data_IF_587859708716
#
_entry.id   IF_587859708716
#
_cell.length_a   1.000
_cell.length_b   1.000
_cell.length_c   1.000
_cell.angle_alpha   90.00
_cell.angle_beta   90.00
_cell.angle_gamma   90.00
#
_symmetry.space_group_name_H-M   'P 1'
#
loop_
_entity.id
_entity.type
_entity.pdbx_description
1 polymer ?
#
# COMPACT_ATOMS: atom_id res chain seq x y z
N UNK A 1 0.55 -1.50 20.57
CA UNK A 1 1.60 -1.71 18.93
C UNK A 1 0.75 -0.98 18.25
N UNK A 2 1.62 0.05 16.95
CA UNK A 2 0.54 0.84 15.83
C UNK A 2 0.94 -0.68 14.77
N UNK A 3 -0.19 -1.57 14.78
CA UNK A 3 0.30 -2.28 13.48
C UNK A 3 -0.05 -1.61 12.06
N UNK A 4 1.51 -2.33 11.80
CA UNK A 4 1.95 -1.57 10.28
C UNK A 4 1.21 -2.20 9.12
N UNK A 5 0.34 -1.62 8.71
CA UNK A 5 -0.27 -2.04 7.52
C UNK A 5 0.56 -3.24 6.05
N UNK A 6 0.34 -4.34 6.59
CA UNK A 6 0.61 -4.84 5.43
C UNK A 6 0.98 -4.31 3.94
N UNK A 7 1.21 -3.69 3.32
CA UNK A 7 0.71 -2.66 2.27
C UNK A 7 0.11 -3.16 1.23
N UNK A 8 -0.97 -3.89 1.99
CA UNK A 8 -2.05 -4.39 0.62
C UNK A 8 -3.18 -3.04 0.19
N UNK A 9 -3.05 -3.43 -1.49
CA UNK A 9 -3.97 -2.91 -2.39
C UNK A 9 -5.08 -2.36 -1.11
N UNK A 10 -5.72 -1.81 -1.90
CA UNK A 10 -6.91 -1.42 -1.44
C UNK A 10 -8.07 -1.98 -2.67
N UNK A 11 -9.10 -2.62 -2.28
CA UNK A 11 -10.14 -3.08 -3.39
C UNK A 11 -10.77 -1.71 -4.74
N UNK A 12 -10.26 -0.25 -4.34
CA UNK A 12 -9.80 0.52 -5.35
C UNK A 12 -8.59 0.67 -6.06
N UNK A 13 -7.62 0.15 -5.58
CA UNK A 13 -5.71 0.16 -6.49
C UNK A 13 -5.98 -1.39 -7.30
N UNK A 14 -7.23 -1.86 -6.86
CA UNK A 14 -7.67 -3.42 -7.79
C UNK A 14 -8.29 -2.77 -9.10
N UNK A 15 -8.97 -1.94 -8.82
CA UNK A 15 -9.52 -1.78 -10.23
C UNK A 15 -9.02 -1.71 -11.49
N UNK A 16 -10.02 -2.02 -12.81
CA UNK A 16 -9.11 -1.70 -13.77
C UNK A 16 -8.79 -0.34 -14.67
N UNK A 17 -8.00 -0.32 -15.39
CA UNK A 17 -7.76 0.97 -15.88
C UNK A 17 -9.17 2.06 -16.50
N UNK A 18 -9.70 1.34 -16.99
CA UNK A 18 -11.07 1.98 -17.34
C UNK A 18 -12.06 2.55 -16.24
N UNK A 19 -11.43 2.53 -14.89
CA UNK A 19 -12.26 3.04 -14.02
C UNK A 19 -11.02 4.61 -13.82
N UNK A 20 -10.18 4.96 -14.02
CA UNK A 20 -9.31 5.61 -13.78
C UNK A 20 -9.69 7.09 -13.63
N UNK A 21 -10.69 6.82 -14.70
CA UNK A 21 -11.59 8.57 -14.76
C UNK A 21 -12.36 8.79 -13.69
N UNK A 22 -12.78 7.68 -13.19
CA UNK A 22 -14.02 7.74 -11.64
C UNK A 22 -12.85 7.83 -10.41
N UNK A 23 -12.17 6.90 -10.73
CA UNK A 23 -11.22 7.54 -9.34
C UNK A 23 -10.40 8.74 -9.35
N UNK A 24 -10.06 9.54 -10.39
CA UNK A 24 -9.59 10.52 -10.52
C UNK A 24 -10.81 12.04 -10.04
N UNK A 25 -11.48 11.55 -10.62
CA UNK A 25 -12.97 12.28 -10.19
C UNK A 25 -13.48 12.27 -9.06
N UNK A 26 -12.85 11.14 -8.09
CA UNK A 26 -13.58 11.31 -6.57
C UNK A 26 -12.29 11.52 -5.66
N UNK A 27 -11.03 11.35 -6.31
CA UNK A 27 -9.76 12.21 -5.40
C UNK A 27 -10.16 14.03 -5.59
N UNK A 28 -10.61 14.33 -6.63
CA UNK A 28 -10.63 15.57 -7.07
C UNK A 28 -11.95 16.21 -6.16
N UNK A 29 -12.61 15.67 -5.78
CA UNK A 29 -13.99 15.74 -4.92
C UNK A 29 -13.89 15.76 -3.77
N UNK A 30 -12.64 14.54 -3.32
CA UNK A 30 -12.81 14.67 -1.93
C UNK A 30 -11.28 15.76 -1.39
N UNK A 31 -10.68 16.18 -2.32
CA UNK A 31 -9.54 17.25 -1.87
C UNK A 31 -10.63 18.47 -1.84
N UNK A 32 -11.60 18.53 -2.09
CA UNK A 32 -12.15 20.13 -2.54
C UNK A 32 -13.17 20.49 -1.41
N UNK A 33 -13.92 19.40 -1.06
CA UNK A 33 -13.59 19.53 0.45
C UNK A 33 -15.25 19.84 0.52
N UNK A 34 -16.15 20.42 -0.78
CA UNK A 34 -17.15 20.81 -0.91
C UNK A 34 -18.71 19.90 -0.30
N UNK A 35 -18.66 18.53 -0.45
CA UNK A 35 -19.16 17.27 -0.27
C UNK A 35 -19.12 16.50 0.90
N UNK A 36 -19.57 15.62 1.46
CA UNK A 36 -19.72 14.44 2.32
C UNK A 36 -18.87 13.44 2.05
N UNK A 37 -18.08 12.64 2.80
CA UNK A 37 -17.52 11.72 2.12
C UNK A 37 -18.04 10.41 2.05
N UNK A 38 -19.81 10.89 2.63
CA UNK A 38 -20.77 9.58 1.77
C UNK A 38 -21.84 9.89 0.45
N UNK A 39 -21.52 11.19 0.55
CA UNK A 39 -22.00 11.44 -0.98
C UNK A 39 -21.15 11.37 -2.22
N UNK A 40 -19.82 11.30 -1.83
CA UNK A 40 -18.57 11.19 -3.07
C UNK A 40 -18.85 9.73 -2.87
N UNK A 41 -18.98 9.18 -2.22
CA UNK A 41 -18.81 7.26 -2.27
C UNK A 41 -20.21 7.20 -3.00
N UNK A 42 -21.17 7.67 -2.88
CA UNK A 42 -22.48 6.99 -3.17
C UNK A 42 -22.57 7.53 -4.72
N UNK A 43 -21.97 8.55 -5.13
CA UNK A 43 -21.77 8.95 -6.62
C UNK A 43 -20.36 8.22 -7.37
N UNK A 44 -19.75 8.24 -6.65
CA UNK A 44 -18.42 7.29 -7.24
C UNK A 44 -18.95 5.71 -7.17
N UNK A 45 -19.93 4.91 -6.71
CA UNK A 45 -20.42 3.90 -6.79
C UNK A 45 -21.75 4.00 -8.16
N UNK A 46 -22.40 5.20 -8.12
CA UNK A 46 -23.22 4.98 -9.64
C UNK A 46 -22.55 5.39 -10.80
N UNK A 47 -21.10 6.29 -10.46
CA UNK A 47 -20.30 6.11 -11.46
C UNK A 47 -19.77 4.22 -12.22
N UNK A 48 -19.47 3.77 -11.63
CA UNK A 48 -18.88 2.46 -11.49
C UNK A 48 -19.88 1.62 -11.80
N UNK A 49 -20.57 1.80 -11.48
CA UNK A 49 -22.29 0.77 -12.15
C UNK A 49 -22.80 1.56 -13.54
N UNK A 50 -22.72 2.33 -13.69
CA UNK A 50 -22.72 3.41 -15.24
C UNK A 50 -21.91 2.65 -16.28
N UNK A 51 -20.72 2.78 -15.83
CA UNK A 51 -19.34 1.91 -16.53
C UNK A 51 -19.37 0.68 -17.06
N UNK A 52 -20.01 0.10 -15.65
CA UNK A 52 -20.13 -1.55 -15.82
C UNK A 52 -20.98 -2.02 -16.61
N UNK A 53 -22.64 -1.30 -17.57
CA UNK A 53 -23.65 -1.50 -18.05
C UNK A 53 -23.17 -0.76 -19.29
N UNK A 54 -22.55 -0.15 -19.66
CA UNK A 54 -21.93 0.39 -21.10
C UNK A 54 -20.66 -0.37 -21.52
N UNK A 55 -19.60 -0.80 -20.76
CA UNK A 55 -18.64 -1.36 -21.12
C UNK A 55 -18.78 -3.67 -21.00
N UNK A 56 -19.67 -3.61 -20.45
CA UNK A 56 -20.14 -5.22 -20.07
C UNK A 56 -18.65 -5.92 -19.29
N UNK A 57 -18.12 -4.54 -18.60
CA UNK A 57 -16.65 -5.13 -17.54
C UNK A 57 -17.59 -5.87 -16.25
N UNK A 58 -16.93 -7.28 -15.51
CA UNK A 58 -17.24 -7.25 -14.77
C UNK A 58 -16.03 -6.99 -13.55
N UNK A 59 -16.26 -5.91 -12.65
CA UNK A 59 -15.23 -6.18 -11.65
C UNK A 59 -16.28 -6.20 -10.02
N UNK A 60 -15.08 -5.83 -9.36
CA UNK A 60 -15.55 -5.64 -7.89
C UNK A 60 -16.19 -4.17 -7.32
N UNK A 61 -17.09 -4.15 -6.98
CA UNK A 61 -17.18 -2.60 -6.55
C UNK A 61 -16.52 -2.12 -5.07
N UNK A 62 -15.92 -1.74 -4.43
CA UNK A 62 -15.66 -1.55 -3.69
C UNK A 62 -16.55 -1.01 -2.25
N UNK A 63 -16.27 -2.01 -1.10
CA UNK A 63 -16.83 -1.01 -0.16
C UNK A 63 -16.83 -0.33 0.59
N UNK A 64 -17.78 0.76 1.16
CA UNK A 64 -17.44 1.92 2.02
C UNK A 64 -16.04 1.87 2.57
N UNK A 65 -15.63 1.18 3.45
CA UNK A 65 -14.78 0.82 4.49
C UNK A 65 -13.14 0.86 3.20
N UNK A 66 -13.29 0.69 2.08
CA UNK A 66 -12.11 0.40 1.33
C UNK A 66 -12.16 1.99 0.87
N UNK A 67 -12.87 2.70 0.69
CA UNK A 67 -13.06 3.85 -0.06
C UNK A 67 -12.37 4.67 1.21
N UNK A 68 -13.21 4.27 2.26
CA UNK A 68 -12.37 5.35 3.57
C UNK A 68 -10.88 5.15 3.74
N UNK A 69 -10.24 4.08 3.32
CA UNK A 69 -8.84 3.83 3.57
C UNK A 69 -8.44 4.71 2.36
N UNK A 70 -8.85 4.69 1.62
CA UNK A 70 -8.29 5.24 0.31
C UNK A 70 -8.17 6.67 0.26
N UNK A 71 -9.05 7.89 0.72
CA UNK A 71 -9.42 8.73 1.44
C UNK A 71 -8.87 9.36 2.37
N UNK A 72 -8.51 8.75 3.33
CA UNK A 72 -7.63 8.92 4.41
C UNK A 72 -5.70 8.87 3.94
N UNK A 73 -5.48 7.69 3.53
CA UNK A 73 -4.54 7.89 2.66
C UNK A 73 -3.86 8.74 1.76
N UNK A 74 -5.09 9.32 0.62
CA UNK A 74 -5.26 10.76 -0.12
C UNK A 74 -5.16 11.85 0.76
N UNK A 75 -5.51 11.58 1.80
CA UNK A 75 -5.62 13.22 2.75
C UNK A 75 -3.87 13.29 3.13
N UNK A 76 -3.36 11.99 4.00
CA UNK A 76 -2.10 12.00 4.39
C UNK A 76 -0.73 12.59 3.46
N UNK A 77 -1.00 12.09 2.09
CA UNK A 77 -0.38 11.96 0.84
C UNK A 77 -0.48 14.08 0.50
N UNK A 78 -1.55 14.26 0.21
CA UNK A 78 -1.72 15.91 0.06
C UNK A 78 -0.88 16.79 1.18
N UNK A 79 -1.88 15.95 2.18
CA UNK A 79 -0.59 17.40 3.63
C UNK A 79 0.70 17.17 3.20
N UNK A 80 1.37 15.51 3.35
CA UNK A 80 2.26 15.93 3.14
C UNK A 80 3.09 16.57 2.04
N UNK A 81 2.72 16.45 0.50
CA UNK A 81 2.97 17.41 -0.48
C UNK A 81 2.84 18.68 -0.46
N UNK A 82 1.98 19.30 0.55
CA UNK A 82 1.66 21.00 0.80
C UNK A 82 3.05 21.40 1.97
N UNK A 83 3.32 20.17 2.94
CA UNK A 83 4.28 20.56 3.74
C UNK A 83 5.36 20.81 2.89
N UNK A 84 5.71 20.32 2.02
CA UNK A 84 6.71 20.47 0.51
C UNK A 84 7.22 21.43 -0.07
N UNK A 85 5.69 21.89 0.16
CA UNK A 85 5.77 23.12 -0.99
C UNK A 85 6.42 24.50 -0.08
N UNK A 86 5.56 24.35 1.38
CA UNK A 86 5.73 25.55 1.85
C UNK A 86 7.24 25.31 2.65
N UNK A 87 7.42 24.68 2.32
CA UNK A 87 9.40 24.05 2.72
C UNK A 87 9.94 24.82 1.93
N UNK A 88 9.82 24.05 0.68
CA UNK A 88 10.84 24.55 -0.76
C UNK A 88 10.43 26.07 -0.41
N UNK A 89 9.22 26.85 -0.91
CA UNK A 89 9.02 27.61 -0.62
C UNK A 89 9.85 28.96 0.37
N UNK A 90 9.78 28.73 1.40
CA UNK A 90 10.97 29.21 2.81
C UNK A 90 11.86 29.35 2.59
N UNK A 91 12.09 27.88 2.05
CA UNK A 91 13.60 27.69 1.48
C UNK A 91 14.06 29.21 0.14
N UNK A 92 13.24 28.68 -0.79
CA UNK A 92 13.26 29.94 -1.86
C UNK A 92 13.40 31.29 -1.64
N UNK A 93 12.44 31.87 -0.77
CA UNK A 93 12.53 33.21 -0.15
C UNK A 93 14.00 33.76 0.40
N UNK A 94 14.43 32.88 1.77
CA UNK A 94 15.76 32.22 2.22
C UNK A 94 17.29 32.82 0.63
N UNK A 95 17.14 32.09 -0.15
CA UNK A 95 18.09 32.09 -0.88
C UNK A 95 17.59 33.43 -2.13
N UNK A 96 18.10 34.13 -1.95
CA UNK A 96 18.39 35.20 -3.03
C UNK A 96 19.13 34.82 -4.11
N UNK A 97 18.55 35.56 -5.40
CA UNK A 97 19.18 35.25 -6.98
C UNK A 97 20.63 35.06 -6.91
N UNK A 98 21.69 36.44 -5.90
CA UNK A 98 23.42 36.76 -6.00
C UNK A 98 23.95 34.85 -5.53
N UNK A 99 22.91 34.20 -4.75
CA UNK A 99 23.43 32.53 -4.27
C UNK A 99 23.41 31.32 -4.94
N UNK A 100 22.86 31.84 -6.20
CA UNK A 100 22.62 30.93 -7.39
C UNK A 100 23.76 29.60 -7.00
N UNK A 101 24.78 29.67 -7.63
CA UNK A 101 25.61 28.89 -7.46
C UNK A 101 26.22 27.83 -6.34
N UNK A 102 26.23 28.43 -5.02
CA UNK A 102 25.91 27.97 -3.49
C UNK A 102 24.53 27.08 -3.91
N UNK A 103 23.02 27.22 -4.30
CA UNK A 103 22.10 26.42 -4.45
C UNK A 103 22.44 25.44 -5.36
N UNK A 104 23.23 25.56 -6.57
CA UNK A 104 23.49 24.43 -7.48
C UNK A 104 24.35 23.48 -6.81
N UNK A 105 25.37 24.05 -5.59
CA UNK A 105 26.40 22.95 -5.48
C UNK A 105 25.75 22.37 -4.05
N UNK A 106 25.14 23.21 -2.88
CA UNK A 106 24.45 22.59 -2.38
C UNK A 106 23.30 21.46 -2.58
N UNK A 107 22.73 21.89 -3.53
CA UNK A 107 21.88 20.91 -3.96
C UNK A 107 22.42 19.59 -4.57
N UNK A 108 23.26 19.79 -5.81
CA UNK A 108 24.20 18.65 -5.72
C UNK A 108 25.03 18.03 -4.86
N UNK A 109 25.31 18.58 -3.64
CA UNK A 109 25.95 17.61 -2.65
C UNK A 109 24.61 17.11 -1.62
N UNK A 110 23.44 17.27 -1.22
CA UNK A 110 22.51 17.36 -1.17
C UNK A 110 21.63 15.76 -2.08
N UNK A 111 21.81 16.03 -3.04
CA UNK A 111 21.21 14.65 -3.85
C UNK A 111 22.27 13.66 -4.22
N UNK A 112 23.97 13.91 -3.61
CA UNK A 112 24.81 13.37 -3.56
C UNK A 112 24.60 12.58 -2.25
N UNK A 113 24.44 13.39 -1.32
CA UNK A 113 24.07 12.16 0.22
C UNK A 113 23.16 11.48 -0.13
N UNK A 114 21.80 11.88 -0.78
CA UNK A 114 20.28 11.27 -0.52
C UNK A 114 20.45 9.98 -1.10
N UNK A 115 21.41 9.63 -2.54
CA UNK A 115 21.56 8.42 -3.46
C UNK A 115 22.72 8.34 -2.55
N UNK A 116 23.68 8.97 -1.68
CA UNK A 116 24.02 7.87 -1.06
C UNK A 116 23.82 6.73 0.25
N UNK A 117 22.70 7.98 1.07
CA UNK A 117 21.80 7.33 2.04
C UNK A 117 21.16 6.36 1.64
N UNK A 118 20.72 6.39 0.71
CA UNK A 118 19.50 5.01 -0.21
C UNK A 118 20.41 4.25 -0.67
N UNK A 119 21.75 3.99 -1.41
CA UNK A 119 22.72 2.92 -1.69
C UNK A 119 23.13 2.46 -0.18
N UNK A 120 23.73 3.14 0.63
CA UNK A 120 23.73 2.66 2.23
C UNK A 120 23.29 2.04 3.08
N UNK A 121 22.00 2.72 3.03
CA UNK A 121 20.67 2.50 4.38
C UNK A 121 20.37 0.67 3.33
N UNK A 122 20.78 0.43 2.38
CA UNK A 122 20.68 -0.65 2.21
C UNK A 122 19.08 -1.53 1.99
N UNK A 123 17.98 -0.21 1.55
CA UNK A 123 16.74 -1.05 1.19
C UNK A 123 16.77 -1.99 0.05
N UNK A 124 17.81 -3.47 0.41
CA UNK A 124 17.12 -4.31 -0.05
C UNK A 124 15.91 -4.81 -0.30
N UNK A 125 15.11 -4.45 -1.48
CA UNK A 125 14.06 -4.17 -2.31
C UNK A 125 14.13 -6.13 -1.72
N UNK A 126 12.63 -6.14 -0.65
CA UNK A 126 13.08 -7.90 -0.20
C UNK A 126 12.23 -8.27 -1.81
N UNK A 127 12.52 -8.44 -2.70
CA UNK A 127 12.72 -9.71 -3.67
C UNK A 127 12.84 -10.82 -3.16
N UNK A 128 11.44 -11.32 -3.01
CA UNK A 128 11.35 -13.04 -2.19
C UNK A 128 12.42 -13.72 -3.27
N UNK A 129 13.54 -13.62 -2.89
CA UNK A 129 14.29 -14.97 -3.77
C UNK A 129 13.61 -16.06 -3.74
N UNK A 130 13.10 -16.86 -4.48
CA UNK A 130 12.35 -17.98 -4.63
C UNK A 130 14.05 -18.66 -4.77
N UNK A 131 14.61 -19.47 -3.82
CA UNK A 131 15.64 -19.96 -3.57
C UNK A 131 14.72 -21.76 -4.15
N UNK A 132 14.68 -22.05 -4.91
CA UNK A 132 14.95 -23.54 -4.85
C UNK A 132 14.07 -24.17 -4.06
N UNK A 133 12.87 -24.22 -4.02
CA UNK A 133 12.23 -25.63 -3.71
C UNK A 133 12.75 -26.70 -4.55
N UNK A 134 14.06 -27.31 -4.11
CA UNK A 134 14.12 -28.86 -4.12
C UNK A 134 15.59 -28.91 -3.09
N UNK A 135 15.23 -30.03 -2.33
CA UNK A 135 15.80 -30.65 -0.99
C UNK A 135 16.43 -29.93 0.04
N UNK A 136 15.47 -29.90 0.81
CA UNK A 136 16.11 -30.61 2.16
C UNK A 136 15.36 -31.19 3.56
N UNK A 137 15.10 -32.42 2.88
CA UNK A 137 15.02 -33.88 3.66
C UNK A 137 15.13 -33.56 5.73
N UNK A 138 14.83 -34.21 6.27
CA UNK A 138 15.09 -34.18 7.84
C UNK A 138 14.96 -33.28 8.81
N UNK A 139 13.81 -33.01 8.80
CA UNK A 139 13.89 -32.27 11.15
C UNK A 139 13.78 -30.86 11.51
N UNK A 140 13.13 -30.21 11.10
CA UNK A 140 12.63 -29.53 12.19
C UNK A 140 10.79 -28.67 11.46
N UNK A 141 9.82 -29.74 12.59
CA UNK A 141 8.44 -28.74 13.18
C UNK A 141 8.85 -28.41 13.80
N UNK A 142 8.64 -27.07 13.95
CA UNK A 142 8.37 -25.98 15.00
C UNK A 142 7.17 -26.11 15.43
N UNK A 143 6.01 -26.54 16.22
CA UNK A 143 4.23 -26.35 16.68
C UNK A 143 3.85 -25.13 16.08
N UNK A 144 3.43 -25.05 14.89
CA UNK A 144 2.48 -23.41 14.84
C UNK A 144 1.29 -24.58 14.55
N UNK A 145 0.00 -23.77 15.70
CA UNK A 145 -1.26 -24.92 15.73
C UNK A 145 -2.33 -24.71 14.26
N UNK A 146 -1.76 -25.58 13.38
CA UNK A 146 -3.00 -25.95 12.49
C UNK A 146 -4.17 -26.70 12.79
N UNK A 147 -5.43 -25.58 13.00
CA UNK A 147 -6.56 -26.86 13.04
C UNK A 147 -6.87 -27.40 11.92
N UNK A 148 -7.19 -28.77 11.99
CA UNK A 148 -7.21 -29.68 10.55
C UNK A 148 -8.77 -29.00 9.91
N UNK A 149 -8.92 -28.72 8.80
CA UNK A 149 -9.96 -28.86 7.83
C UNK A 149 -10.56 -29.89 7.64
N UNK A 150 -12.26 -30.47 7.87
CA UNK A 150 -12.92 -30.69 7.38
C UNK A 150 -13.06 -31.87 8.42
N UNK A 151 -13.72 -31.83 9.66
CA UNK A 151 -14.41 -32.79 10.74
C UNK A 151 -13.11 -34.54 11.04
N UNK A 152 -12.09 -34.60 10.77
CA UNK A 152 -11.52 -36.19 10.81
C UNK A 152 -10.52 -35.79 11.97
N UNK A 153 -10.83 -36.40 12.66
CA UNK A 153 -9.82 -36.80 13.89
C UNK A 153 -8.26 -37.11 13.92
N UNK A 154 -7.47 -36.27 14.72
CA UNK A 154 -5.92 -36.17 14.06
C UNK A 154 -5.59 -37.80 13.73
N UNK A 155 -5.72 -38.58 14.67
CA UNK A 155 -5.56 -40.00 14.84
C UNK A 155 -5.67 -41.23 13.60
N UNK A 156 -6.32 -40.36 12.88
CA UNK A 156 -5.40 -41.11 10.96
C UNK A 156 -4.13 -40.49 10.69
N UNK A 157 -3.72 -38.84 10.82
CA UNK A 157 -2.81 -38.66 9.98
C UNK A 157 -1.58 -38.52 10.57
N UNK A 158 -1.75 -38.80 12.09
CA UNK A 158 -0.29 -38.85 12.27
C UNK A 158 0.69 -40.13 12.94
N UNK A 159 1.62 -40.34 12.65
CA UNK A 159 2.75 -41.97 13.13
C UNK A 159 2.32 -41.90 14.37
N UNK A 160 2.48 -43.02 14.98
CA UNK A 160 2.23 -43.63 16.35
C UNK A 160 2.75 -42.86 16.92
N UNK A 161 4.29 -42.50 16.81
CA UNK A 161 5.65 -41.93 17.68
C UNK A 161 4.97 -40.35 18.45
N UNK A 162 3.97 -39.61 17.83
CA UNK A 162 3.97 -38.21 17.94
C UNK A 162 2.30 -38.04 18.97
N UNK A 163 1.65 -39.29 18.81
CA UNK A 163 0.23 -39.15 19.50
C UNK A 163 0.76 -39.19 20.75
N UNK A 164 1.95 -39.73 21.74
CA UNK A 164 2.08 -39.63 23.11
C UNK A 164 2.65 -38.69 23.46
N UNK A 165 2.81 -37.46 22.75
CA UNK A 165 3.52 -36.23 23.38
C UNK A 165 2.56 -35.02 23.83
N UNK A 166 1.15 -35.44 23.66
CA UNK A 166 -0.33 -34.86 24.22
C UNK A 166 -0.96 -35.22 24.78
N UNK A 167 -0.44 -36.19 25.89
CA UNK A 167 -1.25 -36.75 26.97
C UNK A 167 -0.37 -36.10 28.32
#
# INVERSE_FOLDING_TARGET
MRKVGRGCLTAIDLLPQACDQIIAAAAEALNGREKTQMAIYDEFKAALKALQKETGLSFSIPSFSSFNRYSLRLAMISRRLEQTREIAASLSQRFDAKASDNITLLTAAAIKELIFSTLSSGKVFHQRRHKNWLMRSKGFWRLNICRPPDGKSWKKILPPKQAKRLM
#
